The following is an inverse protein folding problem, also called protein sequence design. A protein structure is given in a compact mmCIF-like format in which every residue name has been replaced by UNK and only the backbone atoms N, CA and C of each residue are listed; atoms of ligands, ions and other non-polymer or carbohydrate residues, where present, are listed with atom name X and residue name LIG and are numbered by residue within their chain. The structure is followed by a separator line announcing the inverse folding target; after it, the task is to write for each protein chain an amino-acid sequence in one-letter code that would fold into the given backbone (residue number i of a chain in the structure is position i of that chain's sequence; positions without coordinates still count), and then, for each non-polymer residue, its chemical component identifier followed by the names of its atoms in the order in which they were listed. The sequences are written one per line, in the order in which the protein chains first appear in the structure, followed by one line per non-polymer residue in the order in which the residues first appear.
data_IF_202200047186
#
_entry.id   IF_202200047186
#
_cell.length_a   1.000
_cell.length_b   1.000
_cell.length_c   1.000
_cell.angle_alpha   90.00
_cell.angle_beta   90.00
_cell.angle_gamma   90.00
#
_symmetry.space_group_name_H-M   'P 1'
#
loop_
_entity.id
_entity.type
_entity.pdbx_description
1 polymer ?
#
# COMPACT_ATOMS: atom_id res chain seq x y z
N UNK A 1 -12.84 -12.12 -34.10
CA UNK A 1 -11.17 -11.86 -34.17
C UNK A 1 -10.42 -12.37 -35.49
N UNK A 2 -10.76 -13.91 -35.74
CA UNK A 2 -10.38 -15.13 -36.55
C UNK A 2 -10.28 -14.84 -38.22
N UNK A 3 -10.58 -13.59 -38.11
CA UNK A 3 -10.80 -13.11 -39.99
C UNK A 3 -10.24 -11.51 -40.00
N UNK A 4 -9.50 -10.93 -38.93
CA UNK A 4 -8.97 -9.50 -38.67
C UNK A 4 -7.00 -10.26 -39.36
N UNK A 5 -6.98 -9.10 -40.35
CA UNK A 5 -5.13 -9.56 -40.77
C UNK A 5 -4.52 -9.27 -39.81
N UNK A 6 -3.40 -9.78 -39.53
CA UNK A 6 -2.73 -9.63 -38.01
C UNK A 6 -1.71 -8.32 -38.79
N UNK A 7 -1.54 -7.69 -40.20
CA UNK A 7 -0.67 -6.85 -40.69
C UNK A 7 -1.61 -5.73 -40.59
N UNK A 8 -2.58 -5.56 -40.47
CA UNK A 8 -3.36 -4.16 -40.32
C UNK A 8 -4.03 -4.08 -38.89
N UNK A 9 -3.80 -5.04 -38.10
CA UNK A 9 -4.08 -4.74 -36.74
C UNK A 9 -2.61 -4.29 -35.88
N UNK A 10 -1.45 -4.76 -36.62
CA UNK A 10 -0.53 -4.19 -36.25
C UNK A 10 0.05 -2.82 -36.84
N UNK A 11 -0.30 -2.65 -37.68
CA UNK A 11 0.08 -1.31 -38.93
C UNK A 11 -1.04 0.17 -38.70
N UNK A 12 -1.88 0.17 -37.83
CA UNK A 12 -2.99 0.93 -37.20
C UNK A 12 -1.26 1.59 -36.07
N UNK A 13 -0.85 2.74 -36.80
CA UNK A 13 -0.30 3.66 -35.81
C UNK A 13 -0.53 3.88 -34.15
N UNK A 14 -2.10 4.39 -34.49
CA UNK A 14 -2.92 4.86 -33.72
C UNK A 14 -3.10 3.37 -32.50
N UNK A 15 -2.82 2.32 -32.96
CA UNK A 15 -3.09 1.50 -31.68
C UNK A 15 -1.62 1.08 -31.11
N UNK A 16 -0.64 1.39 -31.85
CA UNK A 16 0.70 1.08 -31.47
C UNK A 16 1.07 1.97 -30.38
N UNK A 17 0.75 3.45 -30.65
CA UNK A 17 1.13 4.43 -30.11
C UNK A 17 -0.04 4.35 -28.40
N UNK A 18 -1.03 4.15 -28.44
CA UNK A 18 -1.94 3.38 -27.51
C UNK A 18 -1.70 2.17 -26.38
N UNK A 19 -1.20 1.50 -27.22
CA UNK A 19 -0.80 -0.05 -26.45
C UNK A 19 0.60 -0.02 -25.27
N UNK A 20 1.60 1.12 -26.70
CA UNK A 20 2.95 1.22 -25.83
C UNK A 20 2.96 2.54 -24.82
N UNK A 21 1.44 2.62 -24.36
CA UNK A 21 1.52 4.41 -23.46
C UNK A 21 0.63 3.71 -22.45
N UNK A 22 1.87 3.68 -21.50
CA UNK A 22 1.46 3.23 -19.88
C UNK A 22 0.51 4.22 -19.57
N UNK A 23 0.37 5.40 -19.47
CA UNK A 23 -0.74 6.53 -18.95
C UNK A 23 -2.34 6.29 -19.56
N UNK A 24 -2.16 4.99 -21.16
CA UNK A 24 -3.36 5.12 -21.99
C UNK A 24 -4.62 4.03 -20.75
N UNK A 25 -5.98 4.87 -20.16
CA UNK A 25 -6.40 4.25 -19.47
C UNK A 25 -7.25 2.80 -20.30
N UNK A 26 -7.38 2.58 -19.56
CA UNK A 26 -8.20 0.78 -20.50
C UNK A 26 -9.53 -0.04 -19.44
N UNK A 27 -10.47 -0.58 -19.96
CA UNK A 27 -11.50 -0.83 -18.88
C UNK A 27 -10.51 -2.64 -18.30
N UNK A 28 -10.50 -2.58 -17.19
CA UNK A 28 -10.17 -3.60 -16.87
C UNK A 28 -11.14 -4.86 -16.60
N UNK A 29 -12.46 -4.20 -16.51
CA UNK A 29 -13.41 -5.29 -16.52
C UNK A 29 -13.60 -6.31 -17.90
N UNK A 30 -13.16 -5.58 -18.80
CA UNK A 30 -12.69 -6.45 -20.37
C UNK A 30 -11.51 -7.35 -20.50
N UNK A 31 -10.70 -7.13 -19.23
CA UNK A 31 -9.47 -8.00 -19.33
C UNK A 31 -9.81 -9.56 -19.35
N UNK A 32 -10.47 -10.12 -18.61
CA UNK A 32 -10.58 -11.32 -18.63
C UNK A 32 -11.95 -12.08 -20.03
N UNK A 33 -12.32 -11.09 -20.48
CA UNK A 33 -12.91 -11.24 -21.94
C UNK A 33 -11.63 -11.39 -22.94
N UNK A 34 -10.81 -10.42 -23.05
CA UNK A 34 -9.31 -10.07 -23.44
C UNK A 34 -9.53 -11.35 -23.74
N UNK A 35 -8.57 -11.55 -22.92
CA UNK A 35 -7.25 -12.62 -22.84
C UNK A 35 -8.24 -14.06 -23.67
N UNK A 36 -9.16 -14.12 -22.70
CA UNK A 36 -10.27 -14.64 -24.28
C UNK A 36 -10.52 -15.14 -25.23
N UNK A 37 -10.20 -14.01 -25.92
CA UNK A 37 -10.87 -13.66 -27.09
C UNK A 37 -9.24 -13.36 -28.02
N UNK A 38 -7.66 -13.65 -27.28
CA UNK A 38 -6.43 -13.64 -27.65
C UNK A 38 -6.53 -15.35 -28.03
N UNK A 39 -6.99 -16.43 -27.32
CA UNK A 39 -6.95 -17.81 -27.16
C UNK A 39 -7.04 -18.30 -28.87
N UNK A 40 -6.65 -17.86 -29.82
CA UNK A 40 -6.84 -18.18 -30.88
C UNK A 40 -5.32 -18.71 -31.96
N UNK A 41 -5.61 -19.82 -32.30
CA UNK A 41 -4.04 -20.23 -33.39
C UNK A 41 -3.49 -18.69 -33.88
N UNK A 42 -2.10 -18.76 -33.86
CA UNK A 42 -1.32 -17.50 -34.71
C UNK A 42 -1.53 -17.19 -36.05
N UNK A 43 -1.90 -18.48 -36.77
CA UNK A 43 -2.36 -18.02 -38.33
C UNK A 43 -3.38 -18.89 -38.68
N UNK A 44 -4.24 -19.22 -39.74
CA UNK A 44 -5.15 -19.81 -40.14
C UNK A 44 -4.51 -21.08 -41.27
N UNK A 45 -4.39 -22.35 -40.50
CA UNK A 45 -3.40 -23.40 -40.79
C UNK A 45 -3.80 -23.63 -42.84
N UNK A 46 -3.54 -23.64 -43.10
CA UNK A 46 -3.59 -24.12 -44.76
C UNK A 46 -4.03 -23.28 -45.50
N UNK A 47 -4.47 -22.13 -45.40
CA UNK A 47 -5.04 -20.48 -46.10
C UNK A 47 -4.44 -19.53 -46.06
N UNK A 48 -4.00 -18.64 -44.80
CA UNK A 48 -3.35 -17.44 -45.05
C UNK A 48 -2.82 -17.15 -43.76
N UNK A 49 -0.99 -17.59 -44.13
CA UNK A 49 -0.37 -17.08 -42.73
C UNK A 49 -0.05 -15.60 -42.16
N UNK A 50 -1.07 -14.38 -42.51
CA UNK A 50 -1.64 -13.29 -42.45
C UNK A 50 -2.68 -13.11 -41.10
N UNK A 51 -3.35 -14.09 -41.38
CA UNK A 51 -4.80 -14.00 -40.81
C UNK A 51 -4.52 -14.92 -39.57
N UNK A 52 -5.15 -14.57 -38.26
CA UNK A 52 -5.51 -14.89 -36.99
C UNK A 52 -5.94 -16.60 -37.63
N UNK A 53 -6.07 -17.75 -36.77
CA UNK A 53 -6.49 -19.02 -36.62
C UNK A 53 -7.80 -18.87 -35.87
N UNK A 54 -8.83 -19.92 -36.07
CA UNK A 54 -9.69 -20.64 -34.94
C UNK A 54 -8.76 -20.76 -34.03
N UNK A 55 -10.15 -20.35 -33.01
CA UNK A 55 -9.75 -20.79 -31.31
C UNK A 55 -9.13 -21.80 -31.11
N UNK A 56 -8.37 -21.99 -29.93
CA UNK A 56 -7.84 -22.65 -29.21
C UNK A 56 -8.22 -22.80 -28.11
N UNK A 57 -8.15 -23.76 -28.23
CA UNK A 57 -8.69 -24.66 -26.79
C UNK A 57 -8.11 -25.06 -25.92
N UNK A 58 -6.38 -25.23 -26.29
CA UNK A 58 -5.51 -25.47 -25.09
C UNK A 58 -4.95 -23.98 -24.65
N UNK A 59 -4.51 -23.06 -25.68
CA UNK A 59 -4.03 -22.14 -25.01
C UNK A 59 -5.73 -21.40 -24.07
N UNK A 60 -6.78 -21.37 -24.19
CA UNK A 60 -8.03 -21.10 -23.62
C UNK A 60 -7.76 -21.74 -22.08
N UNK A 61 -7.44 -22.78 -22.31
CA UNK A 61 -7.49 -23.50 -20.93
C UNK A 61 -6.00 -23.87 -20.08
N UNK A 62 -4.84 -23.21 -20.22
CA UNK A 62 -3.44 -22.61 -19.87
C UNK A 62 -3.94 -21.35 -19.32
N UNK A 63 -5.13 -20.28 -19.66
CA UNK A 63 -5.42 -19.34 -19.57
C UNK A 63 -6.41 -18.86 -18.46
N UNK A 64 -7.52 -20.74 -18.28
CA UNK A 64 -8.73 -20.90 -17.12
C UNK A 64 -8.34 -19.80 -15.84
N UNK A 65 -7.45 -20.50 -15.79
CA UNK A 65 -7.34 -20.34 -13.68
C UNK A 65 -7.04 -18.48 -13.90
N UNK A 66 -6.58 -17.90 -14.94
CA UNK A 66 -6.08 -16.57 -14.83
C UNK A 66 -7.08 -15.88 -15.17
N UNK A 67 -8.00 -16.53 -16.41
CA UNK A 67 -9.20 -16.14 -16.01
C UNK A 67 -10.38 -15.82 -15.03
N UNK A 68 -10.55 -16.87 -14.32
CA UNK A 68 -11.39 -16.66 -12.87
C UNK A 68 -10.80 -15.70 -11.98
N UNK A 69 -9.32 -15.93 -11.92
CA UNK A 69 -8.84 -15.25 -10.74
C UNK A 69 -9.18 -13.44 -10.76
N UNK A 70 -8.62 -13.29 -12.45
CA UNK A 70 -9.08 -11.77 -12.62
C UNK A 70 -10.53 -11.69 -12.04
N UNK A 71 -11.12 -12.44 -12.54
CA UNK A 71 -13.43 -11.94 -12.54
C UNK A 71 -12.95 -12.52 -11.08
N UNK A 72 -12.61 -13.55 -10.24
CA UNK A 72 -12.47 -13.32 -8.69
C UNK A 72 -12.09 -11.87 -8.06
N UNK A 73 -11.17 -11.23 -8.50
CA UNK A 73 -10.63 -9.72 -8.14
C UNK A 73 -11.68 -8.91 -8.27
N UNK A 74 -12.22 -8.79 -9.59
CA UNK A 74 -13.11 -7.84 -10.20
C UNK A 74 -13.96 -7.71 -9.60
N UNK A 75 -14.78 -8.85 -9.10
CA UNK A 75 -15.97 -8.95 -8.55
C UNK A 75 -16.15 -9.00 -7.23
N UNK A 76 -15.31 -9.01 -6.66
CA UNK A 76 -14.93 -8.80 -5.42
C UNK A 76 -15.21 -7.70 -4.66
N UNK A 77 -16.18 -7.57 -3.19
CA UNK A 77 -16.37 -6.80 -2.77
C UNK A 77 -15.44 -5.75 -1.77
N UNK A 78 -14.23 -6.29 -2.00
CA UNK A 78 -13.08 -6.03 -1.14
C UNK A 78 -12.59 -4.86 -2.35
N UNK A 79 -12.42 -5.19 -3.40
CA UNK A 79 -12.19 -4.11 -4.76
C UNK A 79 -13.41 -3.20 -5.07
N UNK A 80 -14.61 -3.65 -4.99
CA UNK A 80 -15.67 -2.52 -5.40
C UNK A 80 -15.01 -0.79 -4.98
N UNK A 81 -14.25 -0.90 -4.26
CA UNK A 81 -14.02 0.84 -4.67
C UNK A 81 -12.84 0.93 -5.24
N UNK A 82 -12.28 0.20 -6.28
CA UNK A 82 -11.45 0.24 -6.92
C UNK A 82 -12.19 0.21 -8.27
N UNK A 83 -12.63 -1.10 -8.46
CA UNK A 83 -13.54 -1.27 -9.77
C UNK A 83 -15.25 -0.99 -9.71
N UNK A 84 -15.59 -0.55 -9.10
CA UNK A 84 -16.66 -0.13 -9.20
C UNK A 84 -16.99 1.16 -9.52
N UNK A 85 -18.29 1.05 -10.16
CA UNK A 85 -18.58 2.68 -11.02
C UNK A 85 -19.44 3.46 -9.52
N UNK A 86 -18.24 4.29 -9.16
CA UNK A 86 -18.46 5.15 -8.12
C UNK A 86 -18.59 6.71 -8.90
N UNK A 87 -19.57 7.26 -8.66
CA UNK A 87 -19.89 8.50 -8.93
C UNK A 87 -18.83 9.58 -8.05
N UNK A 88 -18.61 8.93 -7.00
CA UNK A 88 -17.62 10.35 -6.13
C UNK A 88 -16.65 10.56 -6.38
N UNK A 89 -15.77 11.06 -5.84
CA UNK A 89 -14.65 11.54 -5.99
C UNK A 89 -13.63 10.66 -6.00
N UNK A 90 -12.31 10.66 -6.94
CA UNK A 90 -11.02 9.45 -7.11
C UNK A 90 -10.25 9.98 -6.23
N UNK A 91 -9.98 9.10 -4.97
CA UNK A 91 -8.95 9.48 -4.13
C UNK A 91 -7.74 9.90 -4.44
N UNK A 92 -7.27 9.99 -5.78
CA UNK A 92 -6.10 10.53 -6.56
C UNK A 92 -6.71 11.94 -6.60
N UNK A 93 -7.71 12.48 -6.99
CA UNK A 93 -8.11 13.99 -7.36
C UNK A 93 -7.93 14.32 -5.85
N UNK A 94 -8.73 13.92 -4.75
CA UNK A 94 -8.53 14.32 -3.43
C UNK A 94 -7.24 14.34 -3.08
N UNK A 95 -6.24 13.71 -3.10
CA UNK A 95 -4.99 13.62 -2.88
C UNK A 95 -4.01 14.73 -3.81
N UNK A 96 -4.58 14.91 -4.86
CA UNK A 96 -4.00 16.13 -5.84
C UNK A 96 -4.33 17.32 -5.06
N UNK A 97 -5.69 17.41 -4.57
CA UNK A 97 -6.04 18.57 -4.36
C UNK A 97 -5.40 18.99 -2.75
N UNK A 98 -5.31 18.18 -1.89
CA UNK A 98 -4.39 18.27 -0.73
C UNK A 98 -3.92 18.62 -1.01
N UNK A 99 -2.25 18.28 -1.68
CA UNK A 99 -1.13 18.74 -1.87
C UNK A 99 -0.96 19.96 -2.84
N UNK A 100 -2.12 20.59 -3.07
CA UNK A 100 -2.18 21.56 -3.85
C UNK A 100 -3.02 22.94 -2.96
N UNK A 101 -4.05 22.80 -2.39
CA UNK A 101 -4.50 23.43 -1.02
C UNK A 101 -3.92 23.36 0.15
N UNK A 102 -4.89 24.78 0.54
CA UNK A 102 -3.97 24.72 1.82
C UNK A 102 -5.18 24.14 2.90
N UNK A 103 -5.56 22.48 2.78
CA UNK A 103 -5.91 21.52 4.04
C UNK A 103 -4.66 21.17 4.65
N UNK A 104 -4.91 20.80 5.59
CA UNK A 104 -3.99 20.39 6.72
C UNK A 104 -3.74 19.22 6.78
N UNK A 105 -5.47 18.41 6.91
CA UNK A 105 -4.88 17.05 7.22
C UNK A 105 -6.01 16.45 5.92
N UNK A 106 -5.76 15.64 5.67
CA UNK A 106 -6.48 14.41 5.15
C UNK A 106 -6.48 12.98 5.52
N UNK A 107 -7.74 12.54 5.81
CA UNK A 107 -8.00 11.19 6.77
C UNK A 107 -7.86 10.19 5.31
N UNK A 108 -7.70 9.06 5.07
CA UNK A 108 -8.39 7.79 4.41
C UNK A 108 -8.45 6.22 5.22
N UNK A 109 -9.60 6.47 5.29
CA UNK A 109 -10.16 5.50 6.21
C UNK A 109 -9.80 4.27 5.53
N UNK A 110 -9.35 3.26 5.88
CA UNK A 110 -9.39 1.80 5.30
C UNK A 110 -10.32 0.33 5.97
N UNK A 111 -11.17 1.23 6.77
CA UNK A 111 -11.82 0.46 8.14
C UNK A 111 -13.17 -0.43 6.93
N UNK A 112 -13.53 0.24 6.09
CA UNK A 112 -14.76 -0.65 5.34
C UNK A 112 -14.44 -0.85 4.28
N UNK A 113 -12.82 -1.34 3.71
CA UNK A 113 -12.30 -2.92 2.64
C UNK A 113 -11.79 -3.72 3.54
N UNK A 114 -12.52 -4.95 3.04
CA UNK A 114 -12.65 -6.43 2.95
C UNK A 114 -11.15 -7.11 3.04
N UNK A 115 -10.99 -7.97 3.99
CA UNK A 115 -9.45 -8.26 3.66
C UNK A 115 -9.02 -9.71 2.92
N UNK A 116 -10.60 -9.61 1.75
CA UNK A 116 -9.96 -10.44 1.24
C UNK A 116 -8.89 -9.87 -0.37
N UNK A 117 -7.76 -11.06 -0.04
CA UNK A 117 -7.07 -11.03 -1.46
C UNK A 117 -5.99 -9.98 -1.33
N UNK A 118 -5.72 -9.62 0.22
CA UNK A 118 -4.96 -8.36 0.89
C UNK A 118 -5.63 -6.89 0.22
N UNK A 119 -6.74 -7.01 -0.20
CA UNK A 119 -6.93 -5.71 -0.82
C UNK A 119 -6.64 -4.15 -0.01
N UNK A 120 -6.72 -3.86 1.26
CA UNK A 120 -6.13 -2.89 2.05
C UNK A 120 -4.67 -2.62 1.97
N UNK A 121 -4.25 -3.94 1.87
CA UNK A 121 -2.17 -4.05 2.02
C UNK A 121 -2.09 -3.30 0.46
N UNK A 122 -2.74 -3.70 -1.23
CA UNK A 122 -2.49 -3.12 -1.89
C UNK A 122 -2.74 -1.79 -2.40
N UNK A 123 -4.71 -1.76 -1.74
CA UNK A 123 -4.91 0.09 -2.22
C UNK A 123 -3.89 1.09 -1.34
N UNK A 124 -3.74 0.56 0.03
CA UNK A 124 -2.46 1.55 0.40
C UNK A 124 -1.27 1.65 -0.04
N UNK A 125 -0.82 0.54 -0.33
CA UNK A 125 0.18 0.47 -1.09
C UNK A 125 0.48 1.35 -2.83
N UNK A 126 -0.89 1.38 -3.35
CA UNK A 126 -0.88 2.15 -4.34
C UNK A 126 -1.05 3.68 -3.96
N UNK A 127 -1.96 4.07 -2.82
CA UNK A 127 -2.01 5.29 -2.47
C UNK A 127 -0.36 5.80 -2.13
N UNK A 128 0.59 4.95 -1.66
CA UNK A 128 1.56 5.28 -0.85
C UNK A 128 2.40 5.49 -2.54
N UNK A 129 2.52 4.65 -3.47
CA UNK A 129 3.12 4.92 -5.05
C UNK A 129 2.82 6.21 -5.40
N UNK A 130 1.32 6.24 -5.58
CA UNK A 130 0.89 7.50 -6.14
C UNK A 130 1.50 8.83 -5.36
N UNK A 131 1.30 9.30 -3.78
CA UNK A 131 1.85 9.96 -3.44
C UNK A 131 3.33 10.03 -3.37
N UNK A 132 4.20 9.01 -3.45
CA UNK A 132 5.79 9.46 -3.96
C UNK A 132 5.45 9.91 -5.21
N UNK A 133 4.74 9.30 -6.22
CA UNK A 133 4.92 9.73 -7.56
C UNK A 133 4.81 11.10 -7.54
N UNK A 134 3.17 12.07 -7.12
CA UNK A 134 3.39 13.16 -6.83
C UNK A 134 4.61 14.23 -6.37
N UNK A 135 4.93 13.35 -5.33
CA UNK A 135 6.13 14.27 -4.36
C UNK A 135 7.14 14.55 -6.07
N UNK A 136 7.39 13.56 -6.71
CA UNK A 136 8.91 13.57 -7.27
C UNK A 136 8.41 14.80 -8.59
N UNK A 137 7.34 14.75 -9.02
CA UNK A 137 6.86 15.74 -10.04
C UNK A 137 6.92 17.23 -9.38
N UNK A 138 7.48 17.23 -8.07
CA UNK A 138 7.49 18.96 -7.13
C UNK A 138 6.18 19.12 -6.46
N UNK A 139 5.19 18.38 -6.06
CA UNK A 139 3.91 18.74 -6.01
C UNK A 139 4.15 19.28 -4.38
N UNK A 140 4.87 18.57 -3.75
CA UNK A 140 5.09 18.16 -2.50
C UNK A 140 6.42 19.10 -1.65
N UNK A 141 6.58 19.85 -2.67
CA UNK A 141 8.26 20.98 -2.35
C UNK A 141 7.58 21.82 -1.91
N UNK A 142 7.12 22.65 -2.55
CA UNK A 142 6.06 24.18 -1.76
C UNK A 142 5.43 23.63 -0.61
N UNK A 143 4.69 22.47 -0.37
CA UNK A 143 3.96 21.96 0.63
C UNK A 143 4.02 20.87 1.06
N UNK A 144 5.22 20.59 1.96
CA UNK A 144 6.02 19.65 2.54
C UNK A 144 4.59 18.73 3.62
N UNK A 145 4.55 17.50 3.20
CA UNK A 145 3.28 16.63 3.80
C UNK A 145 3.92 15.48 4.64
N UNK A 146 3.19 15.17 5.84
CA UNK A 146 3.76 13.76 6.67
C UNK A 146 2.76 12.78 6.45
N UNK A 147 2.94 11.63 5.63
CA UNK A 147 2.43 10.40 5.76
C UNK A 147 2.47 9.80 7.18
N UNK A 148 1.10 9.92 7.92
CA UNK A 148 0.97 9.08 8.85
C UNK A 148 0.44 7.73 8.65
N UNK A 149 1.25 6.56 9.14
CA UNK A 149 0.79 4.74 8.62
C UNK A 149 0.23 4.34 10.20
N UNK A 150 -0.80 4.07 10.57
CA UNK A 150 -1.66 3.66 12.10
C UNK A 150 -1.28 1.76 11.64
N UNK A 151 -1.07 1.39 12.43
CA UNK A 151 -0.97 -0.13 12.41
C UNK A 151 -0.04 -0.35 11.82
N UNK A 152 1.02 0.38 10.95
CA UNK A 152 2.31 0.13 9.99
C UNK A 152 2.71 -0.99 9.75
N UNK A 153 2.71 -2.31 10.73
CA UNK A 153 2.99 -3.18 10.51
C UNK A 153 1.96 -3.95 9.63
N UNK A 154 1.33 -3.71 9.29
CA UNK A 154 0.36 -4.47 8.53
C UNK A 154 0.65 -3.91 6.89
N UNK A 155 1.21 -3.01 6.76
CA UNK A 155 1.67 -2.42 5.46
C UNK A 155 3.59 -2.43 5.17
N UNK A 156 3.95 -2.86 5.81
CA UNK A 156 5.64 -2.84 5.88
C UNK A 156 5.89 -4.24 5.64
N UNK A 157 7.19 -4.54 4.96
CA UNK A 157 7.90 -5.57 4.48
C UNK A 157 7.04 -6.69 4.06
N UNK A 158 5.55 -6.79 3.60
CA UNK A 158 4.93 -7.50 3.51
C UNK A 158 5.06 -7.92 1.76
N UNK A 159 5.25 -9.23 1.42
CA UNK A 159 5.27 -9.76 0.50
C UNK A 159 3.89 -10.38 0.24
N UNK A 160 3.39 -10.16 -1.24
CA UNK A 160 1.99 -10.75 -1.73
C UNK A 160 2.12 -11.95 -3.02
N UNK A 161 1.69 -13.13 -2.88
CA UNK A 161 1.94 -13.92 -4.05
C UNK A 161 2.75 -14.63 -3.69
N UNK A 162 2.70 -15.96 -4.30
CA UNK A 162 3.17 -17.43 -4.33
C UNK A 162 4.79 -17.08 -4.30
N UNK A 163 5.84 -18.46 -3.72
CA UNK A 163 7.32 -18.62 -3.88
C UNK A 163 7.63 -17.65 -5.65
N UNK A 164 7.08 -18.11 -6.36
CA UNK A 164 7.72 -17.77 -7.75
C UNK A 164 7.16 -16.35 -8.34
N UNK A 165 6.28 -15.74 -7.46
CA UNK A 165 5.48 -13.91 -7.88
C UNK A 165 5.81 -13.33 -7.15
N UNK A 166 6.68 -12.60 -6.30
CA UNK A 166 6.28 -11.88 -4.98
C UNK A 166 6.08 -10.49 -5.57
N UNK A 167 4.65 -10.13 -5.00
CA UNK A 167 4.77 -8.62 -5.57
C UNK A 167 5.34 -7.62 -4.37
N UNK A 168 6.21 -7.17 -3.77
CA UNK A 168 6.64 -6.34 -2.94
C UNK A 168 6.00 -5.27 -2.79
N UNK A 169 5.34 -5.00 -1.52
CA UNK A 169 4.24 -3.92 -1.26
C UNK A 169 5.40 -2.97 -0.33
N UNK A 170 6.03 -1.77 -0.85
CA UNK A 170 6.99 -1.43 -0.54
C UNK A 170 6.91 0.19 -0.68
N UNK A 171 6.11 0.41 -0.46
CA UNK A 171 5.70 2.19 -1.56
C UNK A 171 5.89 2.83 -0.06
N UNK A 172 5.47 2.72 1.30
CA UNK A 172 5.75 3.08 2.54
C UNK A 172 7.46 2.93 2.72
N UNK A 173 8.29 2.24 2.30
CA UNK A 173 9.16 1.82 2.73
C UNK A 173 10.18 2.69 1.59
N UNK A 174 9.91 3.08 0.44
CA UNK A 174 10.63 3.87 0.03
C UNK A 174 10.47 5.19 0.10
N UNK A 175 9.28 5.54 0.66
CA UNK A 175 8.56 7.43 1.37
C UNK A 175 9.64 7.61 2.20
N UNK A 176 9.68 6.11 2.98
CA UNK A 176 11.11 6.38 4.36
C UNK A 176 12.50 6.62 4.09
N UNK A 177 12.74 6.03 3.12
CA UNK A 177 14.30 6.16 2.32
C UNK A 177 14.53 7.33 1.47
N UNK A 178 13.31 7.76 0.63
CA UNK A 178 13.65 8.84 -0.51
C UNK A 178 12.61 10.16 -0.08
N UNK A 179 11.40 10.23 0.54
CA UNK A 179 10.39 11.01 0.55
C UNK A 179 10.78 11.89 1.44
N UNK A 180 12.29 12.23 2.21
CA UNK A 180 12.36 13.96 2.24
C UNK A 180 12.96 14.50 1.44
N UNK A 181 13.58 14.04 0.07
CA UNK A 181 14.07 14.49 -1.14
C UNK A 181 13.45 15.14 -1.70
N UNK A 182 11.65 14.81 -1.60
CA UNK A 182 10.86 15.51 -2.48
C UNK A 182 9.24 16.22 -1.16
N UNK A 183 10.26 16.32 -0.23
CA UNK A 183 9.12 17.18 0.45
C UNK A 183 8.24 15.98 1.77
N UNK A 184 8.16 14.22 1.52
CA UNK A 184 7.75 13.96 1.79
C UNK A 184 8.26 13.62 3.32
N UNK A 185 7.52 13.43 4.83
CA UNK A 185 8.70 12.63 5.44
C UNK A 185 6.96 11.70 6.01
N UNK A 186 7.67 10.28 6.33
CA UNK A 186 6.98 9.69 6.87
C UNK A 186 6.77 9.41 8.50
N UNK A 187 5.75 9.31 9.27
CA UNK A 187 5.19 8.55 10.61
C UNK A 187 5.02 7.30 10.57
N UNK A 188 5.64 6.50 11.18
CA UNK A 188 4.88 5.14 11.60
C UNK A 188 4.28 4.89 13.10
N UNK A 189 3.35 4.37 13.47
CA UNK A 189 2.92 4.14 14.28
C UNK A 189 2.50 2.52 14.29
N UNK A 190 2.32 1.52 15.32
CA UNK A 190 2.82 0.13 14.89
C UNK A 190 2.45 -0.09 16.81
N UNK A 191 1.70 -1.12 17.03
CA UNK A 191 1.95 -1.54 17.98
C UNK A 191 2.92 -2.90 18.44
N UNK A 192 3.81 -3.34 17.07
CA UNK A 192 4.28 -4.69 16.49
C UNK A 192 6.25 -4.06 16.03
N UNK A 193 6.66 -3.71 16.96
CA UNK A 193 7.95 -3.12 15.71
C UNK A 193 8.79 -4.44 15.32
N UNK A 194 8.39 -5.21 15.82
CA UNK A 194 9.26 -6.69 15.17
C UNK A 194 8.80 -7.13 13.82
N UNK A 195 7.97 -6.63 13.21
CA UNK A 195 7.27 -6.50 12.04
C UNK A 195 7.72 -5.57 11.14
N UNK A 196 7.61 -4.54 11.54
CA UNK A 196 8.90 -3.63 10.55
C UNK A 196 10.32 -4.13 10.53
N UNK A 197 10.48 -3.67 8.78
CA UNK A 197 11.62 -4.06 8.57
C UNK A 197 12.68 -3.38 9.38
N UNK A 198 13.72 -4.42 9.80
CA UNK A 198 14.94 -3.29 10.16
C UNK A 198 15.56 -2.06 9.34
N UNK A 199 15.65 -2.37 7.95
CA UNK A 199 16.10 -1.77 6.82
C UNK A 199 15.01 -0.29 6.86
N UNK A 200 13.58 -0.31 7.37
CA UNK A 200 12.77 0.79 7.91
C UNK A 200 13.46 1.70 9.01
N UNK A 201 12.75 0.93 10.56
CA UNK A 201 13.36 1.56 10.98
C UNK A 201 14.83 2.25 11.61
N UNK A 202 15.88 1.93 10.57
CA UNK A 202 16.80 1.97 11.06
C UNK A 202 17.36 3.54 9.92
N UNK A 203 16.23 4.13 9.20
CA UNK A 203 15.80 5.48 8.78
C UNK A 203 15.21 6.42 9.03
N UNK A 204 14.29 6.08 10.59
CA UNK A 204 14.01 6.59 10.98
C UNK A 204 14.29 7.38 12.51
N UNK A 205 14.58 8.94 12.10
CA UNK A 205 15.47 9.74 12.90
C UNK A 205 15.08 10.26 14.32
N UNK A 206 13.63 9.46 14.78
CA UNK A 206 13.15 10.19 16.00
C UNK A 206 12.11 8.91 16.40
N UNK A 207 12.60 8.06 17.17
CA UNK A 207 11.59 6.78 17.75
C UNK A 207 10.95 7.38 19.69
N UNK A 208 9.36 7.32 18.77
CA UNK A 208 8.45 7.43 20.23
C UNK A 208 8.15 6.29 20.59
N UNK A 209 9.02 5.86 21.98
CA UNK A 209 8.79 3.87 22.72
C UNK A 209 7.70 4.15 23.77
N UNK A 210 6.35 4.04 23.56
CA UNK A 210 5.80 3.59 24.96
C UNK A 210 6.25 2.30 25.76
N UNK A 211 5.59 2.40 26.54
CA UNK A 211 5.75 0.84 27.72
C UNK A 211 6.33 -0.40 26.21
N UNK A 212 7.40 -1.15 26.18
CA UNK A 212 7.63 -2.65 25.86
C UNK A 212 7.77 -3.21 26.99
N UNK A 213 7.27 -4.21 26.88
CA UNK A 213 7.20 -5.61 27.86
C UNK A 213 8.00 -6.74 26.90
N UNK A 214 8.02 -7.22 25.61
CA UNK A 214 8.67 -7.86 25.11
C UNK A 214 10.03 -8.34 24.32
N UNK A 215 10.56 -8.72 24.99
CA UNK A 215 11.93 -8.66 24.55
C UNK A 215 12.40 -8.81 23.40
N UNK A 216 11.70 -8.95 22.39
CA UNK A 216 12.31 -9.40 20.62
C UNK A 216 12.03 -7.72 19.94
N UNK A 217 10.89 -7.07 20.79
CA UNK A 217 10.43 -5.88 20.47
C UNK A 217 11.28 -5.16 20.73
N UNK A 218 11.80 -5.17 21.95
CA UNK A 218 12.65 -4.33 22.82
C UNK A 218 14.30 -4.28 21.53
N UNK A 219 15.23 -5.66 21.76
CA UNK A 219 16.04 -5.85 20.95
C UNK A 219 15.84 -4.95 19.48
N UNK A 220 15.00 -5.17 18.74
CA UNK A 220 14.83 -4.24 17.53
C UNK A 220 14.55 -2.99 17.59
N UNK A 221 13.96 -2.76 18.72
CA UNK A 221 14.15 -0.94 19.05
C UNK A 221 15.33 -1.04 19.37
N UNK A 222 16.20 -1.61 20.03
CA UNK A 222 17.94 -1.06 20.03
C UNK A 222 18.31 -1.22 18.83
N UNK A 223 18.47 -2.35 18.62
CA UNK A 223 19.06 -2.07 16.97
C UNK A 223 18.63 -1.22 15.69
N UNK A 224 17.74 -0.64 15.66
CA UNK A 224 17.25 0.70 14.96
C UNK A 224 17.67 1.73 15.67
N UNK A 225 18.00 2.09 16.67
CA UNK A 225 18.77 3.10 17.45
C UNK A 225 20.15 3.53 17.54
N UNK A 226 21.07 2.47 17.29
CA UNK A 226 22.24 2.13 17.34
C UNK A 226 22.86 2.07 18.94
N UNK A 227 24.17 2.15 18.61
CA UNK A 227 24.55 1.95 19.66
C UNK A 227 24.42 2.63 21.28
N UNK A 228 23.29 2.57 21.44
CA UNK A 228 22.21 3.18 22.47
C UNK A 228 23.43 2.40 24.06
N UNK A 229 23.43 3.30 24.54
CA UNK A 229 24.01 2.82 25.65
C UNK A 229 22.60 1.64 26.59
N UNK A 230 23.09 0.21 26.62
CA UNK A 230 22.26 -0.60 27.24
C UNK A 230 21.10 -0.38 28.11
N UNK A 231 22.17 0.13 28.99
CA UNK A 231 21.00 0.99 29.91
C UNK A 231 20.02 1.77 29.56
N UNK A 232 19.72 2.27 28.59
CA UNK A 232 18.89 2.79 28.24
C UNK A 232 17.30 2.37 27.96
N UNK A 233 17.52 1.05 27.52
CA UNK A 233 16.61 0.38 27.35
C UNK A 233 15.67 -0.21 28.10
N UNK A 234 16.47 -0.53 29.66
CA UNK A 234 16.28 -1.29 30.81
C UNK A 234 15.23 -0.39 31.65
N UNK A 235 15.07 0.70 31.26
CA UNK A 235 13.51 1.15 31.64
C UNK A 235 12.55 1.11 30.54
N UNK A 236 12.56 0.80 29.37
CA UNK A 236 11.57 0.80 28.73
C UNK A 236 10.29 -0.09 28.95
N UNK A 237 10.76 -1.08 29.65
CA UNK A 237 9.47 -1.91 30.49
C UNK A 237 8.76 -1.76 31.95
N UNK A 238 9.54 -0.68 31.93
CA UNK A 238 9.12 0.24 33.51
C UNK A 238 8.18 1.23 33.45
N UNK A 239 8.07 1.87 31.96
CA UNK A 239 7.22 2.94 31.75
C UNK A 239 6.11 3.08 32.19
N UNK A 240 5.60 3.88 32.49
CA UNK A 240 4.05 4.27 33.05
C UNK A 240 2.91 4.64 31.92
N UNK A 241 1.58 4.76 31.92
CA UNK A 241 0.61 4.39 31.17
C UNK A 241 0.88 6.03 30.57
N UNK A 242 0.92 6.82 29.46
CA UNK A 242 1.01 7.76 29.34
C UNK A 242 2.82 8.45 28.93
N UNK A 243 3.54 7.64 29.72
CA UNK A 243 5.08 7.68 29.24
C UNK A 243 5.75 7.29 28.01
N UNK A 244 6.50 7.55 28.04
CA UNK A 244 7.21 7.11 26.76
C UNK A 244 8.91 7.69 26.38
N UNK A 245 10.02 6.72 26.35
CA UNK A 245 11.13 7.22 25.88
C UNK A 245 11.56 7.72 24.48
N UNK A 246 11.91 9.30 24.27
CA UNK A 246 12.30 9.38 22.96
C UNK A 246 13.77 9.30 22.83
N UNK A 247 13.88 8.55 21.67
CA UNK A 247 15.34 8.24 20.98
C UNK A 247 15.67 8.60 19.71
N UNK A 248 16.26 9.22 19.14
CA UNK A 248 16.83 9.69 17.88
C UNK A 248 18.06 10.55 17.47
N UNK A 249 18.39 11.06 16.66
CA UNK A 249 19.57 11.53 16.54
C UNK A 249 19.81 13.20 17.20
N UNK A 250 18.61 13.41 16.91
CA UNK A 250 18.61 14.73 17.58
C UNK A 250 18.74 15.10 19.22
N UNK A 251 18.48 13.87 19.63
CA UNK A 251 18.65 13.54 21.50
C UNK A 251 20.22 12.84 21.83
N UNK A 252 20.75 13.90 22.12
CA UNK A 252 22.18 13.42 23.28
C UNK A 252 22.05 11.74 23.77
N UNK A 253 20.65 11.42 24.16
CA UNK A 253 20.62 10.50 24.97
C UNK A 253 19.19 10.11 25.46
N UNK A 254 18.74 9.08 25.29
CA UNK A 254 17.21 8.59 25.10
C UNK A 254 16.55 9.26 26.67
N UNK A 255 15.12 9.99 26.14
CA UNK A 255 14.83 11.10 27.27
C UNK A 255 13.28 10.30 27.71
N UNK A 256 13.14 10.04 28.57
CA UNK A 256 11.69 9.67 29.64
C UNK A 256 11.15 11.07 29.60
N UNK A 257 9.90 10.90 28.99
CA UNK A 257 8.64 11.76 29.20
C UNK A 257 7.70 11.52 29.05
N UNK A 258 6.70 12.27 29.69
CA UNK A 258 5.15 11.96 29.91
C UNK A 258 4.39 12.84 29.28
N UNK A 259 3.50 12.00 28.01
CA UNK A 259 2.52 12.74 27.26
C UNK A 259 1.29 13.56 27.93
N UNK A 260 1.26 14.59 26.82
CA UNK A 260 0.19 15.27 28.17
C UNK A 260 -1.08 14.84 27.34
N UNK A 261 -2.46 14.82 27.76
CA UNK A 261 -3.22 13.98 27.78
C UNK A 261 -4.01 15.28 26.68
N UNK A 262 -4.78 14.22 25.52
CA UNK A 262 -5.08 15.16 24.61
C UNK A 262 -6.38 16.21 25.08
N UNK A 263 -6.49 17.17 24.97
CA UNK A 263 -8.11 18.17 25.29
C UNK A 263 -9.47 17.53 24.75
N UNK A 264 -8.98 16.87 23.37
CA UNK A 264 -10.56 16.14 23.14
C UNK A 264 -10.11 14.46 23.60
N UNK A 265 -11.44 13.74 23.98
CA UNK A 265 -11.21 12.24 24.42
C UNK A 265 -11.43 11.63 22.67
N UNK A 266 -10.32 11.48 22.78
CA UNK A 266 -10.31 10.32 21.31
C UNK A 266 -11.33 9.23 21.77
N UNK A 267 -12.86 9.10 20.34
CA UNK A 267 -13.85 7.91 20.45
C UNK A 267 -13.02 6.31 20.39
N UNK A 268 -12.13 5.65 20.87
CA UNK A 268 -11.56 4.86 21.48
C UNK A 268 -11.80 3.93 21.65
N UNK A 269 -13.03 3.98 23.07
CA UNK A 269 -13.60 3.02 23.96
C UNK A 269 -14.45 1.89 23.13
N UNK A 270 -13.51 1.10 23.33
CA UNK A 270 -14.57 -0.66 23.60
C UNK A 270 -15.61 -0.67 24.23
N UNK A 271 -16.19 -1.57 23.42
CA UNK A 271 -17.60 -2.03 24.49
C UNK A 271 -17.80 -1.72 25.65
N UNK A 272 -18.18 -1.15 26.71
CA UNK A 272 -18.04 -1.36 28.34
C UNK A 272 -18.51 -2.14 28.79
N UNK A 273 -17.81 -3.22 28.48
CA UNK A 273 -18.26 -4.43 29.56
C UNK A 273 -19.04 -4.28 31.01
N UNK A 274 -18.59 -4.07 31.65
CA UNK A 274 -19.08 -3.55 32.91
C UNK A 274 -20.22 -3.21 32.90
N UNK A 275 -20.75 -2.46 31.95
CA UNK A 275 -21.63 -1.46 31.40
C UNK A 275 -23.16 -2.66 31.47
N UNK A 276 -22.56 -3.53 30.25
CA UNK A 276 -23.41 -4.68 29.86
C UNK A 276 -23.48 -6.01 29.79
N UNK A 277 -22.54 -6.84 31.31
CA UNK A 277 -22.19 -7.77 31.98
C UNK A 277 -22.19 -7.47 33.64
N UNK A 278 -23.62 -6.72 33.92
CA UNK A 278 -23.73 -6.24 35.56
C UNK A 278 -24.79 -7.94 35.41
N UNK A 279 -24.83 -8.65 36.35
CA UNK A 279 -25.25 -9.94 37.14
C UNK A 279 -26.13 -9.04 37.28
N UNK A 280 -27.81 -10.02 37.07
CA UNK A 280 -28.79 -9.27 37.88
C UNK A 280 -28.95 -10.10 39.44
#
# INVERSE_FOLDING_TARGET
KSKIDINQRLSEEAIGERVDNPNQGFDVTLLARQIEQECVYPTEFGKNSQKWGNYDSSSYSYCLSLIIRINAVISSAAYECVFGRSTDKAITDAISEFLREDQRLLCICLSGIQHEFNAREIIANTIGRYLLYLARQGDSKANPAVVVVDEAHHFLGRQIGSEDMFSRLDAFELIAKEGRKFGLCICLATQRPRDITEGVLSQMGTLVVHRLTNDRDQEIVERACGEIDLSASSFLPNLQPGEAAIIGIDFPFPLAIRINKPSYRPRSDGPNYQKHWKAE
#
